data_IF_596279304055
#
_entry.id   IF_596279304055
#
_cell.length_a   1.000
_cell.length_b   1.000
_cell.length_c   1.000
_cell.angle_alpha   90.00
_cell.angle_beta   90.00
_cell.angle_gamma   90.00
#
_symmetry.space_group_name_H-M   'P 1'
#
loop_
_entity.id
_entity.type
_entity.pdbx_description
1 polymer ?
#
# COMPACT_ATOMS: atom_id res chain seq x y z
N UNK A 1 -45.48 -22.91 -22.85
CA UNK A 1 -44.67 -22.80 -21.68
C UNK A 1 -43.34 -21.82 -21.33
N UNK A 2 -43.33 -20.74 -20.48
CA UNK A 2 -42.10 -20.21 -20.18
C UNK A 2 -41.06 -20.47 -19.66
N UNK A 3 -40.01 -20.14 -20.36
CA UNK A 3 -38.80 -19.51 -19.33
C UNK A 3 -37.79 -20.77 -18.70
N UNK A 4 -36.62 -21.02 -18.53
CA UNK A 4 -35.41 -20.20 -19.06
C UNK A 4 -33.97 -20.19 -18.24
N UNK A 5 -33.41 -20.05 -18.67
CA UNK A 5 -31.73 -19.77 -18.35
C UNK A 5 -30.54 -20.66 -17.71
N UNK A 6 -30.34 -20.48 -18.62
CA UNK A 6 -28.48 -20.02 -18.85
C UNK A 6 -27.64 -20.18 -17.65
N UNK A 7 -27.12 -21.11 -17.45
CA UNK A 7 -26.13 -21.51 -16.50
C UNK A 7 -24.99 -20.14 -17.07
N UNK A 8 -24.77 -19.02 -16.48
CA UNK A 8 -23.80 -18.08 -17.00
C UNK A 8 -22.61 -18.84 -16.02
N UNK A 9 -21.69 -19.48 -16.21
CA UNK A 9 -20.12 -19.22 -16.03
C UNK A 9 -19.86 -17.93 -15.00
N UNK A 10 -19.73 -17.25 -13.59
CA UNK A 10 -19.17 -16.40 -13.13
C UNK A 10 -17.51 -16.33 -13.80
N UNK A 11 -17.82 -15.40 -14.87
CA UNK A 11 -16.38 -14.91 -15.01
C UNK A 11 -15.87 -14.10 -14.08
N UNK A 12 -15.16 -14.55 -12.93
CA UNK A 12 -14.53 -13.48 -12.05
C UNK A 12 -13.62 -12.33 -13.15
N UNK A 13 -13.94 -11.10 -12.73
CA UNK A 13 -13.57 -10.17 -13.66
C UNK A 13 -12.25 -10.15 -13.01
N UNK A 14 -10.99 -10.27 -13.62
CA UNK A 14 -9.60 -10.30 -12.94
C UNK A 14 -8.93 -9.29 -13.28
N UNK A 15 -8.89 -8.27 -12.37
CA UNK A 15 -8.18 -6.95 -12.81
C UNK A 15 -7.20 -7.33 -14.01
N UNK A 16 -7.31 -6.33 -15.01
CA UNK A 16 -6.75 -6.28 -16.13
C UNK A 16 -5.53 -5.47 -15.62
N UNK A 17 -4.26 -6.24 -15.95
CA UNK A 17 -2.96 -6.14 -15.37
C UNK A 17 -2.87 -4.41 -16.03
N UNK A 18 -2.42 -3.36 -14.81
CA UNK A 18 -2.21 -2.18 -14.47
C UNK A 18 -0.95 -2.06 -16.54
N UNK A 19 -0.91 -0.82 -16.84
CA UNK A 19 0.15 -0.34 -18.26
C UNK A 19 1.23 0.20 -16.98
N UNK A 20 2.23 -0.21 -16.82
CA UNK A 20 3.07 0.49 -15.71
C UNK A 20 3.27 2.03 -16.71
N UNK A 21 2.51 2.94 -16.16
CA UNK A 21 2.75 4.79 -16.52
C UNK A 21 3.36 4.60 -15.19
N UNK A 22 5.10 4.77 -15.38
CA UNK A 22 5.69 5.66 -13.85
C UNK A 22 4.89 7.02 -13.78
N UNK A 23 4.23 7.36 -12.98
CA UNK A 23 3.52 8.48 -12.76
C UNK A 23 4.72 9.84 -12.79
N UNK A 24 4.84 10.26 -14.09
CA UNK A 24 5.69 11.13 -14.55
C UNK A 24 5.36 12.46 -13.35
N UNK A 25 5.44 13.38 -12.63
CA UNK A 25 5.42 14.83 -11.91
C UNK A 25 4.61 15.42 -11.08
N UNK A 26 5.13 15.30 -9.91
CA UNK A 26 4.82 16.04 -8.27
C UNK A 26 4.03 17.53 -9.22
N UNK A 27 2.98 17.46 -8.06
CA UNK A 27 1.99 18.75 -8.16
C UNK A 27 2.53 20.03 -7.76
N UNK A 28 3.23 20.94 -8.39
CA UNK A 28 4.20 22.17 -7.73
C UNK A 28 3.43 23.02 -7.15
N UNK A 29 3.13 23.54 -6.01
CA UNK A 29 3.52 24.89 -5.41
C UNK A 29 1.97 25.17 -4.80
N UNK A 30 1.46 25.71 -3.44
CA UNK A 30 0.75 26.01 -2.98
C UNK A 30 1.16 26.75 -1.57
N UNK A 31 1.88 27.80 -1.69
CA UNK A 31 1.31 28.42 -0.16
C UNK A 31 1.96 28.38 1.62
N UNK A 32 2.74 28.49 1.91
CA UNK A 32 3.06 29.00 3.29
C UNK A 32 1.86 28.15 4.35
N UNK A 33 2.82 27.41 5.63
CA UNK A 33 2.88 28.18 6.95
C UNK A 33 4.32 27.36 7.70
N UNK A 34 5.06 28.49 7.88
CA UNK A 34 6.11 28.08 8.76
C UNK A 34 5.37 27.68 10.46
N UNK A 35 5.60 26.24 10.95
CA UNK A 35 4.84 25.98 12.13
C UNK A 35 6.42 24.84 12.43
N UNK A 36 7.25 25.63 13.62
CA UNK A 36 7.90 25.19 13.99
C UNK A 36 7.77 23.11 14.51
N UNK A 37 8.64 22.81 13.72
CA UNK A 37 8.65 21.05 13.97
C UNK A 37 9.75 20.62 13.54
N UNK A 38 10.14 19.83 15.23
CA UNK A 38 11.68 19.35 15.48
C UNK A 38 12.31 18.96 13.92
N UNK A 39 13.09 18.77 13.93
CA UNK A 39 13.93 18.64 12.07
C UNK A 39 13.95 17.08 12.50
N UNK A 40 13.28 16.17 11.38
CA UNK A 40 13.04 14.83 11.99
C UNK A 40 14.46 14.06 11.63
N UNK A 41 14.35 12.92 12.88
CA UNK A 41 15.79 12.07 13.41
C UNK A 41 16.13 11.44 12.15
N UNK A 42 16.87 11.84 11.27
CA UNK A 42 17.37 11.34 10.12
C UNK A 42 17.74 9.81 10.23
N UNK A 43 17.98 9.34 11.64
CA UNK A 43 17.51 8.11 11.42
C UNK A 43 16.77 7.02 11.09
N UNK A 44 15.75 7.34 12.18
CA UNK A 44 14.43 7.28 12.24
C UNK A 44 13.90 6.99 10.57
N UNK A 45 14.07 8.45 10.07
CA UNK A 45 13.54 8.17 8.59
C UNK A 45 14.53 7.74 7.32
N UNK A 46 15.63 7.50 7.66
CA UNK A 46 16.73 5.96 6.98
C UNK A 46 16.02 4.74 7.26
N UNK A 47 16.03 4.86 8.59
CA UNK A 47 15.71 3.15 8.64
C UNK A 47 14.08 2.81 8.28
N UNK A 48 13.25 4.13 8.11
CA UNK A 48 11.79 3.95 7.28
C UNK A 48 12.28 3.71 5.72
N UNK A 49 12.91 4.61 5.18
CA UNK A 49 13.42 4.14 3.63
C UNK A 49 14.03 3.13 3.79
N UNK A 50 14.79 2.25 4.28
CA UNK A 50 15.52 1.23 4.21
C UNK A 50 14.02 -0.03 4.51
N UNK A 51 13.01 0.32 5.61
CA UNK A 51 12.19 -1.14 5.76
C UNK A 51 11.52 -1.03 4.55
N UNK A 52 10.96 0.23 3.96
CA UNK A 52 10.05 0.07 2.52
C UNK A 52 10.86 -0.68 1.52
N UNK A 53 12.21 -0.01 0.86
CA UNK A 53 12.86 -1.16 0.34
C UNK A 53 13.17 -2.93 0.63
N UNK A 54 13.29 -3.37 1.73
CA UNK A 54 13.41 -4.47 2.55
C UNK A 54 12.11 -5.00 2.35
N UNK A 55 10.93 -4.41 2.26
CA UNK A 55 9.56 -5.10 1.93
C UNK A 55 9.40 -5.53 0.72
N UNK A 56 9.93 -4.72 -0.34
CA UNK A 56 9.57 -4.51 -1.24
C UNK A 56 10.33 -5.00 -2.25
N UNK A 57 11.18 -5.62 -1.64
CA UNK A 57 12.53 -6.70 -2.33
C UNK A 57 11.57 -8.11 -2.10
N UNK A 58 11.01 -7.78 -0.54
CA UNK A 58 10.40 -9.14 -0.12
C UNK A 58 9.06 -9.86 -1.50
N UNK A 59 8.22 -8.70 -1.52
CA UNK A 59 7.20 -8.91 -2.03
C UNK A 59 7.80 -9.30 -3.77
N UNK A 60 8.61 -8.64 -4.22
CA UNK A 60 9.51 -9.10 -5.89
C UNK A 60 9.82 -10.18 -5.95
N UNK A 61 10.40 -10.81 -4.91
CA UNK A 61 11.01 -12.45 -4.65
C UNK A 61 9.85 -13.37 -4.35
N UNK A 62 9.03 -12.41 -3.73
CA UNK A 62 7.01 -13.55 -3.51
C UNK A 62 6.81 -13.67 -5.02
N UNK A 63 7.13 -12.97 -6.31
CA UNK A 63 6.27 -12.75 -7.34
C UNK A 63 4.91 -11.36 -7.40
N UNK A 64 5.24 -10.60 -6.79
CA UNK A 64 4.49 -9.50 -6.70
C UNK A 64 5.15 -8.68 -7.89
N UNK A 65 4.17 -7.55 -8.47
CA UNK A 65 4.63 -6.78 -9.22
C UNK A 65 4.42 -5.40 -8.24
N UNK A 66 5.13 -4.28 -8.19
CA UNK A 66 5.96 -3.22 -7.50
C UNK A 66 4.73 -2.30 -8.17
N UNK A 67 3.74 -1.71 -8.31
CA UNK A 67 2.79 -0.69 -9.18
C UNK A 67 3.27 0.60 -8.98
N UNK A 68 3.52 1.22 -7.49
CA UNK A 68 4.25 2.06 -6.83
C UNK A 68 4.47 1.96 -5.35
N UNK A 69 5.58 3.20 -5.09
CA UNK A 69 6.27 3.20 -3.69
C UNK A 69 6.15 4.71 -3.14
N UNK A 70 6.15 4.94 -1.95
CA UNK A 70 6.18 6.45 -1.50
C UNK A 70 5.04 7.21 -2.43
N UNK A 71 4.09 6.53 -2.86
CA UNK A 71 3.02 7.56 -3.24
C UNK A 71 2.87 8.20 -2.10
N UNK A 72 2.47 9.68 -2.71
CA UNK A 72 1.99 10.67 -1.53
C UNK A 72 1.16 11.81 -2.34
N UNK A 73 -0.14 12.47 -1.81
CA UNK A 73 -0.91 13.26 -1.95
C UNK A 73 -0.95 14.06 -0.71
N UNK A 74 -1.69 15.30 -1.13
CA UNK A 74 -1.64 16.29 -0.45
C UNK A 74 -2.57 15.71 1.36
N UNK A 75 -3.12 14.53 0.68
CA UNK A 75 -3.88 14.11 2.35
C UNK A 75 -3.06 12.93 2.76
N UNK A 76 -1.92 12.36 2.37
CA UNK A 76 -1.53 11.37 3.25
C UNK A 76 -0.05 10.58 1.80
N UNK A 77 -0.14 9.12 2.75
CA UNK A 77 0.56 8.46 1.80
C UNK A 77 0.54 7.02 1.73
N UNK A 78 0.68 6.13 0.39
CA UNK A 78 0.70 4.72 0.78
C UNK A 78 2.38 4.51 0.67
N UNK A 79 2.84 3.64 1.38
CA UNK A 79 4.34 3.25 1.40
C UNK A 79 4.08 2.35 -0.08
N UNK A 80 3.74 1.11 -0.10
CA UNK A 80 3.53 0.45 -1.27
C UNK A 80 2.27 -0.49 -1.78
N UNK A 81 1.92 -0.16 -3.17
CA UNK A 81 1.23 -0.69 -4.19
C UNK A 81 1.39 -1.58 -4.74
N UNK A 82 0.70 -2.91 -4.98
CA UNK A 82 1.55 -4.20 -5.81
C UNK A 82 0.51 -5.05 -6.42
N UNK A 83 0.71 -5.97 -7.20
CA UNK A 83 -0.19 -6.74 -7.87
C UNK A 83 0.38 -7.58 -8.20
N UNK A 84 -0.84 -8.68 -8.15
CA UNK A 84 -0.63 -10.20 -8.00
C UNK A 84 -2.23 -11.00 -8.33
N UNK A 85 -1.92 -11.66 -9.62
CA UNK A 85 -2.81 -12.45 -9.48
C UNK A 85 -4.56 -11.66 -10.01
N UNK A 86 -4.36 -10.87 -10.62
CA UNK A 86 -5.83 -9.72 -10.20
C UNK A 86 -6.13 -9.17 -9.36
N UNK A 87 -5.29 -8.80 -8.03
CA UNK A 87 -5.56 -8.30 -7.14
C UNK A 87 -4.57 -7.47 -6.52
N UNK A 88 -4.96 -5.99 -6.29
CA UNK A 88 -4.29 -5.02 -5.58
C UNK A 88 -3.93 -5.35 -4.24
N UNK A 89 -2.57 -5.06 -3.92
CA UNK A 89 -2.43 -5.16 -2.39
C UNK A 89 -1.38 -3.76 -2.15
N UNK A 90 -1.99 -3.00 -0.90
CA UNK A 90 -1.84 -2.24 -0.15
C UNK A 90 -1.20 -2.18 1.37
N UNK A 91 -0.17 -2.31 0.80
CA UNK A 91 1.09 -2.74 1.97
C UNK A 91 1.39 -1.40 2.92
N UNK A 92 1.04 -1.49 4.02
CA UNK A 92 1.67 -0.35 5.08
C UNK A 92 2.67 -1.16 5.73
N UNK A 93 4.04 -0.40 5.91
CA UNK A 93 5.42 -0.77 6.09
C UNK A 93 5.98 0.00 7.24
N UNK A 94 6.24 -0.52 8.60
CA UNK A 94 6.96 -0.48 9.96
C UNK A 94 7.49 -0.86 10.26
N UNK A 95 9.09 -0.32 9.75
CA UNK A 95 10.24 -0.73 10.39
C UNK A 95 10.45 -0.41 12.01
N UNK A 96 11.06 -1.52 13.20
CA UNK A 96 10.78 -1.58 14.29
C UNK A 96 12.07 -1.43 14.49
N UNK A 97 12.75 -1.43 15.99
CA UNK A 97 14.02 -1.16 16.70
C UNK A 97 14.31 -2.44 17.62
N UNK A 98 12.86 -3.36 17.88
CA UNK A 98 13.19 -4.42 18.90
C UNK A 98 11.56 -5.47 18.37
N UNK A 99 11.42 -6.69 18.77
CA UNK A 99 10.17 -7.19 19.37
C UNK A 99 9.36 -7.18 19.69
N UNK A 100 9.22 -6.18 21.08
CA UNK A 100 8.54 -5.81 22.21
C UNK A 100 7.20 -5.20 22.13
N UNK A 101 6.72 -5.32 20.70
CA UNK A 101 5.75 -4.66 20.69
C UNK A 101 4.22 -5.77 19.87
N UNK A 102 2.94 -5.52 20.39
CA UNK A 102 1.88 -6.42 19.78
C UNK A 102 1.71 -6.43 18.41
N UNK A 103 0.65 -7.46 17.93
CA UNK A 103 0.51 -7.80 16.43
C UNK A 103 0.77 -6.41 15.44
N UNK A 104 1.35 -6.82 14.28
CA UNK A 104 2.08 -5.79 13.61
C UNK A 104 -0.01 -5.06 13.17
N UNK A 105 -0.80 -5.95 12.71
CA UNK A 105 -2.17 -4.99 12.87
C UNK A 105 -3.17 -4.37 13.74
N UNK A 106 -2.53 -4.96 15.13
CA UNK A 106 -3.04 -4.34 15.74
C UNK A 106 -2.30 -2.84 16.41
N UNK A 107 -0.56 -2.81 15.44
CA UNK A 107 0.07 -1.24 15.22
C UNK A 107 -0.69 -0.35 14.68
N UNK A 108 -2.01 -0.93 13.44
CA UNK A 108 -2.66 0.08 12.92
C UNK A 108 -3.72 0.34 13.38
N UNK A 109 -3.88 1.48 13.96
CA UNK A 109 -5.19 1.69 14.40
C UNK A 109 -6.28 1.70 13.62
N UNK A 110 -7.23 1.57 14.26
CA UNK A 110 -8.95 1.99 13.27
C UNK A 110 -8.27 3.92 12.50
N UNK A 111 -8.10 4.81 13.08
CA UNK A 111 -7.65 5.68 12.18
C UNK A 111 -7.15 5.31 11.19
N UNK A 112 -5.67 4.81 11.13
CA UNK A 112 -5.11 4.81 10.61
C UNK A 112 -5.50 3.92 9.16
N UNK A 113 -6.63 2.81 9.63
CA UNK A 113 -7.07 2.05 8.51
C UNK A 113 -7.68 2.50 7.52
N UNK A 114 -8.78 3.38 8.12
CA UNK A 114 -9.70 4.39 7.52
C UNK A 114 -8.96 5.55 6.41
N UNK A 115 -7.84 5.63 7.22
CA UNK A 115 -7.05 6.70 6.47
C UNK A 115 -6.15 5.99 4.98
N UNK A 116 -5.95 4.57 4.94
CA UNK A 116 -4.94 3.85 4.29
C UNK A 116 -6.39 3.69 3.33
N UNK A 117 -7.60 3.05 3.60
CA UNK A 117 -8.44 3.02 2.82
C UNK A 117 -8.74 4.15 1.54
N UNK A 118 -8.75 4.96 2.30
CA UNK A 118 -9.49 6.75 1.39
C UNK A 118 -8.22 6.67 0.73
N UNK A 119 -6.82 6.26 0.61
CA UNK A 119 -6.03 6.77 -0.15
C UNK A 119 -5.94 5.87 -0.67
N UNK A 120 -6.33 4.52 -0.54
CA UNK A 120 -6.63 3.21 -1.72
C UNK A 120 -7.47 3.68 -3.01
N UNK A 121 -8.68 4.46 -2.56
CA UNK A 121 -9.61 4.75 -2.99
C UNK A 121 -8.90 6.03 -4.42
N UNK A 122 -8.42 7.09 -3.74
CA UNK A 122 -7.80 7.68 -4.37
C UNK A 122 -6.63 7.45 -5.31
N UNK A 123 -6.18 6.67 -5.14
CA UNK A 123 -4.81 6.50 -6.19
C UNK A 123 -5.67 4.97 -6.98
N UNK A 124 -6.63 4.36 -6.71
CA UNK A 124 -7.28 3.35 -8.04
C UNK A 124 -7.70 4.58 -8.91
N UNK A 125 -8.32 5.13 -8.21
CA UNK A 125 -9.37 6.76 -8.80
C UNK A 125 -8.14 7.21 -10.16
N UNK A 126 -7.08 7.74 -9.55
CA UNK A 126 -5.77 8.47 -10.68
C UNK A 126 -5.24 7.59 -11.46
N UNK A 127 -5.63 6.06 -10.93
CA UNK A 127 -5.28 5.05 -12.26
C UNK A 127 -6.29 4.16 -12.90
N UNK A 128 -7.30 4.75 -13.07
CA UNK A 128 -8.23 4.53 -13.74
C UNK A 128 -8.58 2.86 -13.28
N UNK A 129 -8.22 2.15 -12.22
CA UNK A 129 -8.08 1.00 -12.19
C UNK A 129 -9.27 0.29 -11.28
N UNK A 130 -10.00 -0.75 -11.41
CA UNK A 130 -10.57 -1.47 -10.45
C UNK A 130 -10.00 -2.84 -10.17
N UNK A 131 -11.02 -3.49 -9.24
CA UNK A 131 -10.34 -5.43 -8.65
C UNK A 131 -10.67 -5.73 -7.43
N UNK A 132 -9.96 -6.21 -6.99
CA UNK A 132 -10.11 -6.67 -5.61
C UNK A 132 -8.80 -5.70 -5.15
N UNK A 133 -9.22 -5.54 -3.55
CA UNK A 133 -8.02 -5.02 -3.24
C UNK A 133 -7.78 -5.82 -1.64
N UNK A 134 -6.74 -5.62 -1.52
CA UNK A 134 -6.17 -6.15 -0.08
C UNK A 134 -5.41 -5.32 1.12
N UNK A 135 -5.39 -5.25 2.08
CA UNK A 135 -4.64 -4.34 2.60
C UNK A 135 -3.45 -5.11 3.67
N UNK A 136 -2.21 -5.03 3.30
CA UNK A 136 -0.94 -5.40 4.21
C UNK A 136 -0.66 -5.05 5.22
N UNK A 137 -0.15 -5.28 6.17
CA UNK A 137 0.78 -4.99 7.36
C UNK A 137 2.31 -5.62 7.23
N UNK A 138 3.02 -4.95 6.96
CA UNK A 138 4.72 -5.42 6.92
C UNK A 138 5.43 -4.82 8.03
N UNK A 139 6.48 -5.55 9.16
CA UNK A 139 6.82 -4.91 10.16
C UNK A 139 8.68 -5.80 8.96
N UNK A 140 9.35 -4.51 9.60
CA UNK A 140 10.56 -5.00 9.19
C UNK A 140 11.50 -4.63 10.90
N UNK A 141 12.43 -6.58 11.50
CA UNK A 141 13.03 -5.56 12.42
C UNK A 141 14.52 -6.42 12.18
N UNK A 142 15.27 -5.63 12.27
CA UNK A 142 16.79 -6.20 12.37
C UNK A 142 16.88 -6.43 10.39
N UNK A 143 16.65 -8.18 9.61
CA UNK A 143 16.71 -7.77 8.22
C UNK A 143 15.32 -8.87 8.20
N UNK A 144 14.79 -9.51 8.64
CA UNK A 144 13.27 -10.14 8.92
C UNK A 144 12.39 -9.47 8.92
N UNK A 145 11.69 -9.88 7.72
CA UNK A 145 10.22 -9.53 7.48
C UNK A 145 9.00 -10.45 7.85
N UNK A 146 8.52 -9.85 8.15
CA UNK A 146 6.75 -10.40 8.62
C UNK A 146 6.37 -9.64 8.12
N UNK A 147 4.81 -9.79 7.25
CA UNK A 147 3.78 -9.77 6.37
C UNK A 147 2.27 -10.56 7.27
N UNK A 148 2.14 -9.79 7.18
CA UNK A 148 0.55 -9.88 7.79
C UNK A 148 -0.59 -9.37 6.53
N UNK A 149 -0.81 -10.61 5.88
CA UNK A 149 -1.95 -10.43 4.14
C UNK A 149 -3.13 -9.68 5.13
N UNK A 150 -3.75 -9.25 4.42
CA UNK A 150 -5.80 -9.05 4.72
C UNK A 150 -5.73 -8.37 6.18
N UNK A 151 -4.61 -8.24 6.42
CA UNK A 151 -4.59 -7.14 8.20
C UNK A 151 -5.91 -6.32 8.00
N UNK A 152 -6.49 -5.64 7.57
CA UNK A 152 -7.77 -4.78 8.28
C UNK A 152 -8.38 -4.61 6.53
#
# INVERSE_FOLDING_TARGET
>A
MCAGRSCTTCATASARRPRSRKSAIADPQSGAAHRSGRSPDRSKQARGAWGERRVARWYLEAGYEILDQNWRVRSGELDLVLFRDGEIVFCEVKARRSERYGAAAEAVDRRKQLKIRSLAVQWLQANDLRGRVRFDVATVTGVEVDVIEGAF
#
